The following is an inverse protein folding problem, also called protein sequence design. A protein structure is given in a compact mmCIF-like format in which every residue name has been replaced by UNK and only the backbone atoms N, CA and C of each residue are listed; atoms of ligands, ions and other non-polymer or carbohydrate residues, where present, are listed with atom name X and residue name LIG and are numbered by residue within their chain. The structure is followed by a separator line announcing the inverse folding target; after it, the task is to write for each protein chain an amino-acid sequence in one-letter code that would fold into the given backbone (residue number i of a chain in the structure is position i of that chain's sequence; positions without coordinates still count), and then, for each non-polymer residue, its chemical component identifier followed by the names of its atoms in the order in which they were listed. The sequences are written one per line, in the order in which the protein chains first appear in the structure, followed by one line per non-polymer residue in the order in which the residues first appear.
data_IF_616363432015
#
_entry.id   IF_616363432015
#
_cell.length_a   1.000
_cell.length_b   1.000
_cell.length_c   1.000
_cell.angle_alpha   90.00
_cell.angle_beta   90.00
_cell.angle_gamma   90.00
#
_symmetry.space_group_name_H-M   'P 1'
#
loop_
_entity.id
_entity.type
_entity.pdbx_description
1 polymer ?
#
# COMPACT_ATOMS: atom_id res chain seq x y z
N UNK A 1 21.88 -35.37 -3.42
CA UNK A 1 21.64 -34.85 -2.60
C UNK A 1 22.21 -33.24 -2.75
N UNK A 2 21.44 -32.33 -3.96
CA UNK A 2 22.20 -31.05 -3.91
C UNK A 2 22.45 -30.47 -2.77
N UNK A 3 23.28 -29.70 -2.20
CA UNK A 3 23.59 -29.02 -1.07
C UNK A 3 22.82 -27.83 -1.51
N UNK A 4 22.30 -27.11 -0.48
CA UNK A 4 21.51 -25.82 -1.07
C UNK A 4 22.32 -24.67 -0.91
N UNK A 5 22.22 -24.19 -2.28
CA UNK A 5 22.73 -22.69 -2.75
C UNK A 5 22.88 -22.17 -1.22
N UNK A 6 23.41 -21.25 -0.78
CA UNK A 6 23.90 -20.52 0.43
C UNK A 6 23.52 -19.60 -0.24
N UNK A 7 22.00 -18.40 0.06
CA UNK A 7 21.62 -17.30 -0.56
C UNK A 7 22.66 -16.15 -0.51
N UNK A 8 23.48 -16.56 0.53
CA UNK A 8 24.44 -15.11 0.45
C UNK A 8 23.74 -14.05 1.58
N UNK A 9 22.91 -14.18 2.57
CA UNK A 9 22.29 -13.38 3.40
C UNK A 9 23.24 -13.29 4.59
N UNK A 10 23.35 -11.68 4.84
CA UNK A 10 24.06 -11.71 5.98
C UNK A 10 23.45 -12.22 7.35
N UNK A 11 24.52 -12.96 7.82
CA UNK A 11 24.27 -13.45 9.23
C UNK A 11 23.35 -12.39 10.18
N UNK A 12 24.05 -11.49 10.57
CA UNK A 12 23.63 -10.56 10.88
C UNK A 12 21.92 -9.86 10.61
N UNK A 13 22.00 -9.96 9.11
CA UNK A 13 20.52 -9.47 8.76
C UNK A 13 19.47 -10.72 8.41
N UNK A 14 19.72 -11.55 8.88
CA UNK A 14 18.57 -12.88 9.21
C UNK A 14 18.52 -12.66 10.33
N UNK A 15 19.40 -12.47 11.60
CA UNK A 15 18.95 -12.35 12.52
C UNK A 15 18.16 -11.03 13.44
N UNK A 16 18.49 -9.95 12.66
CA UNK A 16 17.59 -9.16 12.73
C UNK A 16 16.35 -9.17 12.22
N UNK A 17 15.68 -9.83 11.34
CA UNK A 17 14.50 -10.14 10.37
C UNK A 17 14.29 -11.10 11.51
N UNK A 18 14.55 -11.93 11.78
CA UNK A 18 13.86 -12.84 12.87
C UNK A 18 13.38 -11.92 14.07
N UNK A 19 13.92 -11.37 14.73
CA UNK A 19 13.72 -10.73 15.72
C UNK A 19 12.50 -9.56 15.52
N UNK A 20 12.44 -9.09 14.46
CA UNK A 20 11.32 -8.37 13.80
C UNK A 20 10.81 -8.64 13.61
N UNK A 21 10.85 -10.17 13.20
CA UNK A 21 9.37 -11.33 12.92
C UNK A 21 8.96 -11.59 14.22
N UNK A 22 9.84 -12.17 15.23
CA UNK A 22 9.05 -12.48 16.58
C UNK A 22 8.32 -11.08 17.40
N UNK A 23 8.55 -10.24 16.87
CA UNK A 23 7.74 -8.82 17.63
C UNK A 23 6.28 -9.23 17.40
N UNK A 24 5.52 -9.18 19.11
CA UNK A 24 4.52 -9.00 19.22
C UNK A 24 3.44 -8.14 18.03
N UNK A 25 4.17 -6.59 18.25
CA UNK A 25 3.61 -5.59 17.62
C UNK A 25 3.57 -5.86 16.06
N UNK A 26 4.21 -6.22 15.36
CA UNK A 26 4.35 -6.81 14.11
C UNK A 26 3.79 -8.07 13.95
N UNK A 27 3.59 -9.05 14.66
CA UNK A 27 2.59 -10.21 14.56
C UNK A 27 1.14 -9.78 14.69
N UNK A 28 0.86 -9.03 15.54
CA UNK A 28 -0.43 -8.23 15.37
C UNK A 28 -0.55 -7.39 14.04
N UNK A 29 0.47 -6.76 13.72
CA UNK A 29 -0.28 -5.90 12.75
C UNK A 29 -0.50 -7.15 10.98
N UNK A 30 0.44 -7.64 11.11
CA UNK A 30 0.18 -8.74 10.20
C UNK A 30 -1.41 -9.80 10.22
N UNK A 31 -1.28 -9.81 10.79
CA UNK A 31 -2.94 -10.48 11.61
C UNK A 31 -3.80 -9.30 11.00
N UNK A 32 -3.83 -8.21 11.48
CA UNK A 32 -4.75 -7.00 11.10
C UNK A 32 -4.61 -6.83 9.50
N UNK A 33 -4.14 -7.04 9.02
CA UNK A 33 -3.72 -6.82 7.12
C UNK A 33 -4.46 -7.93 6.50
N UNK A 34 -4.49 -9.56 7.14
CA UNK A 34 -4.57 -10.43 6.74
C UNK A 34 -6.55 -10.28 6.79
N UNK A 35 -6.58 -9.98 8.15
CA UNK A 35 -8.04 -9.84 8.67
C UNK A 35 -8.73 -9.12 8.08
N UNK A 36 -8.31 -7.97 7.77
CA UNK A 36 -9.04 -6.87 7.01
C UNK A 36 -8.46 -7.09 5.22
N UNK A 37 -8.11 -7.95 4.91
CA UNK A 37 -8.24 -7.99 3.18
C UNK A 37 -9.55 -7.90 2.27
N UNK A 38 -10.55 -7.83 3.02
CA UNK A 38 -11.81 -7.65 2.22
C UNK A 38 -12.29 -5.96 2.12
N UNK A 39 -11.57 -5.47 3.19
CA UNK A 39 -11.36 -3.73 3.00
C UNK A 39 -10.48 -3.08 1.87
N UNK A 40 -9.29 -4.03 2.20
CA UNK A 40 -8.49 -4.07 0.99
C UNK A 40 -8.76 -3.63 -0.46
N UNK A 41 -9.43 -4.85 -0.58
CA UNK A 41 -10.49 -5.42 -1.93
C UNK A 41 -11.46 -4.11 -2.34
N UNK A 42 -11.84 -3.97 -1.31
CA UNK A 42 -12.95 -2.26 -1.41
C UNK A 42 -12.28 -1.28 -1.89
N UNK A 43 -11.23 -0.80 -0.76
CA UNK A 43 -10.55 0.43 -1.41
C UNK A 43 -9.86 -0.15 -3.11
N UNK A 44 -9.46 -1.00 -2.99
CA UNK A 44 -8.59 -1.68 -4.53
C UNK A 44 -9.76 -1.13 -5.65
N UNK A 45 -11.00 -1.52 -5.65
CA UNK A 45 -12.04 -1.46 -6.24
C UNK A 45 -12.29 -0.33 -6.29
N UNK A 46 -12.45 0.58 -5.40
CA UNK A 46 -12.89 2.28 -5.30
C UNK A 46 -12.17 3.00 -6.37
N UNK A 47 -10.56 2.71 -6.09
CA UNK A 47 -9.30 3.67 -6.41
C UNK A 47 -9.54 3.09 -7.98
N UNK A 48 -9.19 2.20 -8.52
CA UNK A 48 -9.52 1.32 -10.17
C UNK A 48 -10.75 1.94 -11.07
N UNK A 49 -11.65 2.45 -10.06
CA UNK A 49 -12.87 3.16 -10.49
C UNK A 49 -12.50 4.15 -10.91
N UNK A 50 -11.68 5.14 -10.33
CA UNK A 50 -11.36 6.46 -10.32
C UNK A 50 -9.89 6.66 -11.88
N UNK A 51 -10.61 6.69 -12.89
CA UNK A 51 -9.43 7.32 -13.87
C UNK A 51 -8.86 8.05 -13.92
N UNK A 52 -7.70 7.81 -13.92
CA UNK A 52 -6.62 8.35 -13.75
C UNK A 52 -5.25 8.87 -14.93
N UNK A 53 -5.67 9.01 -16.13
CA UNK A 53 -4.70 8.83 -17.42
C UNK A 53 -3.29 9.57 -16.67
N UNK A 54 -1.71 9.43 -17.13
CA UNK A 54 -0.90 9.68 -16.86
C UNK A 54 -1.08 11.28 -17.17
N UNK A 55 -0.74 12.38 -16.19
CA UNK A 55 -0.90 13.97 -16.27
C UNK A 55 -2.54 14.39 -15.93
N UNK A 56 -3.23 13.21 -15.17
CA UNK A 56 -4.62 13.34 -15.28
C UNK A 56 -5.44 12.55 -14.01
N UNK A 57 -4.23 13.15 -12.84
CA UNK A 57 -4.60 11.65 -11.66
C UNK A 57 -5.01 12.76 -10.73
N UNK A 58 -5.54 13.94 -10.76
CA UNK A 58 -6.20 14.84 -9.80
C UNK A 58 -7.30 14.13 -9.15
N UNK A 59 -8.27 13.81 -9.40
CA UNK A 59 -9.30 12.83 -9.35
C UNK A 59 -8.96 11.84 -7.98
N UNK A 60 -8.39 10.89 -8.64
CA UNK A 60 -7.60 9.61 -7.58
C UNK A 60 -6.79 10.18 -6.89
N UNK A 61 -5.44 11.04 -6.77
CA UNK A 61 -5.06 11.74 -5.88
C UNK A 61 -6.10 12.14 -4.83
N UNK A 62 -6.68 13.26 -5.16
CA UNK A 62 -7.70 13.78 -3.83
C UNK A 62 -8.49 12.95 -3.26
N UNK A 63 -9.08 11.73 -3.84
CA UNK A 63 -9.48 10.49 -2.87
C UNK A 63 -8.38 10.23 -2.12
N UNK A 64 -7.22 9.75 -2.70
CA UNK A 64 -6.05 9.17 -1.99
C UNK A 64 -5.92 9.42 -0.76
N UNK A 65 -5.53 11.37 -0.93
CA UNK A 65 -4.75 12.16 0.38
C UNK A 65 -6.55 11.85 1.62
N UNK A 66 -7.71 11.55 0.61
CA UNK A 66 -8.55 11.24 1.91
C UNK A 66 -8.23 10.54 2.83
N UNK A 67 -7.99 9.64 1.91
CA UNK A 67 -7.55 8.16 2.61
C UNK A 67 -6.62 7.70 3.40
N UNK A 68 -5.72 8.49 3.09
CA UNK A 68 -4.29 8.76 3.69
C UNK A 68 -4.77 9.44 5.10
N UNK A 69 -5.64 10.51 5.16
CA UNK A 69 -6.31 11.24 6.27
C UNK A 69 -6.92 10.37 7.37
N UNK A 70 -7.80 9.63 6.83
CA UNK A 70 -8.73 8.29 7.23
C UNK A 70 -7.89 7.63 7.70
N UNK A 71 -6.81 7.11 7.39
CA UNK A 71 -5.68 6.08 8.36
C UNK A 71 -4.72 7.02 9.24
N UNK A 72 -5.21 7.99 9.20
CA UNK A 72 -4.26 8.71 10.28
C UNK A 72 -2.75 9.33 10.42
N UNK A 73 -2.61 9.57 8.97
CA UNK A 73 -1.89 10.20 8.46
C UNK A 73 -1.60 11.42 9.08
N UNK A 74 -0.15 12.22 9.55
CA UNK A 74 -0.12 13.97 9.23
C UNK A 74 0.23 14.29 8.08
N UNK A 75 -0.05 15.68 8.07
CA UNK A 75 0.46 16.46 6.89
C UNK A 75 -0.06 16.39 5.81
N UNK A 76 -0.95 15.42 5.47
CA UNK A 76 -1.40 15.33 4.05
C UNK A 76 -1.51 16.02 3.12
N UNK A 77 -0.88 16.12 2.01
CA UNK A 77 -0.53 17.28 1.33
C UNK A 77 -0.38 16.80 -0.15
N UNK A 78 -0.86 17.74 -1.04
CA UNK A 78 -0.64 17.26 -2.54
C UNK A 78 0.43 18.48 -3.17
N UNK A 79 1.45 18.10 -3.65
CA UNK A 79 2.31 19.21 -4.66
C UNK A 79 1.91 19.82 -5.43
N UNK A 80 2.52 20.68 -6.45
CA UNK A 80 1.92 21.27 -7.19
C UNK A 80 2.00 20.07 -8.59
N UNK A 81 3.14 19.08 -8.60
CA UNK A 81 2.74 18.10 -9.59
C UNK A 81 2.05 17.10 -9.42
N UNK A 82 0.68 17.14 -8.39
CA UNK A 82 -0.17 16.29 -8.63
C UNK A 82 0.65 14.97 -7.62
N UNK A 83 1.47 15.15 -6.53
CA UNK A 83 2.01 13.85 -5.82
C UNK A 83 1.41 14.48 -4.58
N UNK A 84 0.65 12.84 -4.15
CA UNK A 84 0.49 13.19 -2.26
C UNK A 84 0.83 12.32 -1.35
N UNK A 85 1.02 12.80 -0.30
CA UNK A 85 2.16 12.75 0.68
C UNK A 85 1.59 12.70 2.06
N UNK A 86 2.29 12.51 3.04
CA UNK A 86 1.34 12.36 4.07
C UNK A 86 2.84 11.28 5.08
N UNK A 87 2.73 12.02 6.41
CA UNK A 87 3.51 11.05 7.19
C UNK A 87 2.83 10.55 8.62
N UNK A 88 3.28 8.95 8.59
CA UNK A 88 3.23 8.07 9.56
C UNK A 88 4.02 8.44 10.90
N UNK A 89 4.15 8.99 12.02
CA UNK A 89 5.31 8.92 13.00
C UNK A 89 5.56 7.81 13.47
N UNK A 90 6.36 6.93 13.70
CA UNK A 90 6.35 5.80 14.40
C UNK A 90 7.28 6.36 15.32
N UNK A 91 6.83 4.90 16.52
CA UNK A 91 7.21 5.13 17.82
C UNK A 91 8.82 5.24 18.65
N UNK A 92 9.86 4.58 17.25
CA UNK A 92 11.00 4.63 17.56
C UNK A 92 11.85 5.93 17.16
N UNK A 93 12.67 6.40 18.38
CA UNK A 93 13.28 7.61 18.35
C UNK A 93 14.77 7.53 17.47
N UNK A 94 14.41 6.77 16.74
CA UNK A 94 15.83 6.69 15.81
C UNK A 94 16.46 7.42 14.86
N UNK A 95 15.78 8.43 14.68
CA UNK A 95 16.26 9.78 13.12
C UNK A 95 15.55 9.32 11.81
N UNK A 96 15.94 8.06 11.93
CA UNK A 96 15.52 7.46 10.25
C UNK A 96 14.17 7.20 10.26
N UNK A 97 13.91 7.36 8.55
CA UNK A 97 12.74 7.68 8.18
C UNK A 97 12.55 6.33 6.82
N UNK A 98 11.25 5.73 6.70
CA UNK A 98 11.49 4.43 5.41
C UNK A 98 10.17 5.57 4.53
N UNK A 99 10.72 5.76 3.23
CA UNK A 99 9.60 6.02 2.06
C UNK A 99 9.05 4.81 1.74
N UNK A 100 7.48 4.86 1.72
CA UNK A 100 6.65 3.70 0.86
C UNK A 100 5.88 4.67 -0.18
N UNK A 101 6.11 4.13 -1.45
CA UNK A 101 5.45 5.12 -2.55
C UNK A 101 4.70 3.98 -3.55
N UNK A 102 3.97 4.60 -4.32
CA UNK A 102 3.15 4.03 -5.69
C UNK A 102 2.94 5.29 -6.37
N UNK A 103 2.29 4.54 -7.81
CA UNK A 103 2.06 5.64 -8.56
C UNK A 103 0.22 6.22 -8.43
N UNK A 104 -0.03 6.89 -9.00
CA UNK A 104 -1.51 6.98 -9.43
C UNK A 104 -2.16 7.17 -10.34
N UNK A 105 -1.07 7.33 -11.44
CA UNK A 105 -1.51 7.19 -12.95
C UNK A 105 -1.83 5.37 -13.58
N UNK A 106 -2.57 5.46 -14.41
CA UNK A 106 -2.52 5.16 -15.62
C UNK A 106 -2.11 4.76 -16.62
N UNK A 107 -1.88 4.30 -17.76
CA UNK A 107 -1.56 3.74 -18.97
C UNK A 107 -3.32 3.90 -19.80
N UNK A 108 -4.07 3.74 -19.28
CA UNK A 108 -5.51 3.82 -19.70
C UNK A 108 -5.91 5.15 -20.47
N UNK A 109 -6.59 5.50 -21.29
CA UNK A 109 -7.80 6.73 -21.55
C UNK A 109 -8.82 7.02 -20.63
N UNK A 110 -9.42 8.34 -20.58
CA UNK A 110 -10.88 8.21 -20.38
C UNK A 110 -11.64 7.40 -20.83
N UNK A 111 -12.53 6.98 -20.19
CA UNK A 111 -13.35 6.03 -20.66
C UNK A 111 -13.36 4.49 -21.16
N UNK A 112 -12.09 4.17 -20.81
CA UNK A 112 -11.39 2.72 -20.57
C UNK A 112 -12.27 2.02 -19.54
N UNK A 113 -12.25 2.61 -18.37
CA UNK A 113 -13.11 2.25 -17.25
C UNK A 113 -14.29 1.99 -16.87
N UNK A 114 -14.72 0.63 -17.41
CA UNK A 114 -16.27 0.09 -17.08
C UNK A 114 -16.88 -0.34 -15.98
N UNK A 115 -16.10 -0.78 -15.10
CA UNK A 115 -16.31 -1.46 -14.16
C UNK A 115 -15.56 -2.30 -13.96
N UNK A 116 -15.73 -2.66 -12.24
CA UNK A 116 -14.83 -4.31 -12.08
C UNK A 116 -15.44 -5.04 -11.63
N UNK A 117 -14.94 -5.90 -12.91
CA UNK A 117 -15.74 -7.44 -13.00
C UNK A 117 -14.73 -8.73 -12.04
N UNK A 118 -15.40 -9.64 -11.39
CA UNK A 118 -14.51 -10.98 -10.47
C UNK A 118 -15.10 -11.95 -11.46
N UNK A 119 -14.36 -12.93 -11.57
CA UNK A 119 -14.10 -14.17 -12.74
C UNK A 119 -14.30 -15.32 -11.63
N UNK A 120 -14.52 -16.28 -12.27
CA UNK A 120 -14.86 -17.42 -10.95
C UNK A 120 -13.60 -18.17 -10.44
N UNK A 121 -12.53 -17.51 -10.11
CA UNK A 121 -11.62 -18.11 -9.42
C UNK A 121 -11.02 -17.42 -8.94
N UNK A 122 -11.78 -15.55 -8.57
CA UNK A 122 -11.86 -14.41 -7.77
C UNK A 122 -10.75 -13.49 -8.32
N UNK A 123 -10.75 -13.48 -9.46
CA UNK A 123 -9.81 -12.56 -10.13
C UNK A 123 -10.48 -11.30 -10.30
N UNK A 124 -9.41 -10.02 -9.81
CA UNK A 124 -10.47 -8.65 -10.11
C UNK A 124 -10.05 -8.60 -11.59
N UNK A 125 -10.93 -7.66 -12.53
CA UNK A 125 -10.72 -7.32 -13.76
C UNK A 125 -11.02 -5.84 -14.46
N UNK A 126 -9.92 -5.18 -14.04
CA UNK A 126 -10.40 -3.56 -14.34
C UNK A 126 -8.88 -2.65 -14.95
N UNK A 127 -9.21 -2.12 -16.15
CA UNK A 127 -7.79 -1.31 -16.32
C UNK A 127 -7.57 -0.63 -14.89
N UNK A 128 -5.67 -0.89 -14.59
CA UNK A 128 -5.25 -0.22 -13.60
C UNK A 128 -5.64 -0.56 -12.56
N UNK A 129 -5.77 -1.89 -12.42
CA UNK A 129 -6.33 -2.50 -11.25
C UNK A 129 -5.06 -3.13 -10.34
N UNK A 130 -4.62 -3.81 -10.79
CA UNK A 130 -3.29 -4.15 -10.58
C UNK A 130 -1.75 -3.51 -10.75
N UNK A 131 -1.64 -2.61 -11.48
CA UNK A 131 -0.76 -1.50 -11.71
C UNK A 131 -1.31 0.03 -11.93
N UNK A 132 -1.26 0.35 -10.30
CA UNK A 132 -0.44 0.60 -9.33
C UNK A 132 -1.45 0.39 -7.99
N UNK A 133 -2.60 0.41 -8.54
CA UNK A 133 -3.78 0.51 -7.57
C UNK A 133 -3.78 -0.17 -6.49
N UNK A 134 -3.49 -2.03 -6.91
CA UNK A 134 -3.18 -2.90 -5.97
C UNK A 134 -2.03 -2.29 -4.85
N UNK A 135 -1.19 -1.94 -5.16
CA UNK A 135 -0.05 -1.24 -3.90
C UNK A 135 -0.50 -0.11 -3.25
N UNK A 136 -1.02 0.87 -3.96
CA UNK A 136 -1.97 1.97 -3.01
C UNK A 136 -2.69 1.29 -2.22
N UNK A 137 -3.65 0.41 -2.07
CA UNK A 137 -4.26 -0.39 -1.73
C UNK A 137 -4.15 -0.69 -0.78
N UNK A 138 -2.75 -1.55 -0.90
CA UNK A 138 -1.50 -2.35 -0.07
C UNK A 138 -1.11 -1.73 0.91
N UNK A 139 -0.28 -0.22 0.84
CA UNK A 139 0.35 0.66 1.33
C UNK A 139 -0.94 1.13 2.37
N UNK A 140 -2.06 1.52 2.50
CA UNK A 140 -3.22 1.90 3.39
C UNK A 140 -3.01 0.77 4.09
N UNK A 141 -3.02 -0.47 3.85
CA UNK A 141 -3.62 -1.48 4.43
C UNK A 141 -2.16 -1.77 5.56
N UNK A 142 -1.29 -1.31 5.12
CA UNK A 142 0.29 -1.44 6.20
C UNK A 142 0.45 -0.50 6.87
N UNK A 143 -0.12 0.74 6.40
CA UNK A 143 0.17 2.42 7.51
C UNK A 143 -1.09 1.95 8.31
N UNK A 144 -2.45 1.99 8.05
CA UNK A 144 -3.55 1.80 9.14
C UNK A 144 -3.16 0.46 10.37
N UNK A 145 -2.27 -0.39 9.92
CA UNK A 145 -2.17 -1.50 10.57
C UNK A 145 -0.47 -1.13 11.65
N UNK A 146 0.01 -0.53 11.39
CA UNK A 146 1.31 0.19 11.98
C UNK A 146 0.77 1.11 12.94
N UNK A 147 -0.14 2.12 12.13
CA UNK A 147 -0.83 3.41 13.36
C UNK A 147 -1.86 2.21 14.32
N UNK A 148 -2.43 1.17 14.38
CA UNK A 148 -2.81 1.12 15.21
C UNK A 148 -2.14 0.06 16.01
N UNK A 149 -0.81 -0.44 16.12
CA UNK A 149 0.42 -1.21 16.56
C UNK A 149 0.91 -0.48 17.71
N UNK A 150 1.02 0.64 16.75
CA UNK A 150 1.73 2.02 17.84
C UNK A 150 3.63 1.59 16.84
N UNK A 151 3.60 1.33 15.54
CA UNK A 151 5.04 0.71 14.87
C UNK A 151 5.41 2.18 14.54
#
# INVERSE_FOLDING_TARGET
MEEGKDCGFDPDLLETFQAVKADPAIGKALSLVRDRLPETISVQKELALIEAPTGHEEKKGARYAELLREAGLEGVETDPHGSVFGFLKGTGNTGKSVLIEGHLDTVFSFGDVKGVTEDSEGRLHCPGICDDTRALAANLAVLRAMKQCGI
#
